data_IF_822786247368
#
_entry.id   IF_822786247368
#
_cell.length_a   1.000
_cell.length_b   1.000
_cell.length_c   1.000
_cell.angle_alpha   90.00
_cell.angle_beta   90.00
_cell.angle_gamma   90.00
#
_symmetry.space_group_name_H-M   'P 1'
#
loop_
_entity.id
_entity.type
_entity.pdbx_description
1 polymer ?
#
# COMPACT_ATOMS: atom_id res chain seq x y z
N UNK A 1 40.47 -4.19 85.62
CA UNK A 1 41.67 -5.38 85.27
C UNK A 1 40.75 -6.36 84.09
N UNK A 2 41.38 -5.94 82.95
CA UNK A 2 41.56 -7.42 82.39
C UNK A 2 41.60 -8.32 81.97
N UNK A 3 40.89 -8.56 80.62
CA UNK A 3 41.42 -9.22 79.83
C UNK A 3 41.88 -10.73 80.32
N UNK A 4 41.46 -11.74 79.04
CA UNK A 4 41.05 -11.77 77.73
C UNK A 4 40.64 -13.30 77.28
N UNK A 5 39.60 -13.33 76.34
CA UNK A 5 40.30 -14.36 75.03
C UNK A 5 40.58 -15.22 75.12
N UNK A 6 39.90 -16.74 74.67
CA UNK A 6 39.89 -17.03 73.30
C UNK A 6 39.06 -18.07 73.04
N UNK A 7 38.02 -18.58 72.26
CA UNK A 7 38.06 -19.59 70.97
C UNK A 7 36.72 -19.44 70.40
N UNK A 8 36.68 -19.33 69.07
CA UNK A 8 37.43 -19.75 68.05
C UNK A 8 36.52 -19.74 66.39
N UNK A 9 37.43 -19.49 65.50
CA UNK A 9 37.13 -20.10 63.88
C UNK A 9 35.91 -19.74 63.31
N UNK A 10 35.86 -18.88 62.53
CA UNK A 10 35.28 -18.41 61.16
C UNK A 10 34.06 -19.53 60.41
N UNK A 11 33.79 -19.19 59.02
CA UNK A 11 33.58 -17.93 58.31
C UNK A 11 31.63 -18.06 57.51
N UNK A 12 31.90 -17.00 57.13
CA UNK A 12 30.45 -16.52 55.92
C UNK A 12 29.14 -16.75 56.26
N UNK A 13 28.94 -16.02 55.94
CA UNK A 13 27.61 -15.34 55.05
C UNK A 13 27.43 -14.41 55.52
N UNK A 14 27.77 -13.11 55.06
CA UNK A 14 27.32 -11.60 55.01
C UNK A 14 26.36 -11.68 53.37
N UNK A 15 25.68 -11.28 53.34
CA UNK A 15 24.66 -10.89 52.46
C UNK A 15 24.61 -9.86 52.63
N UNK A 16 24.50 -8.12 52.94
CA UNK A 16 23.50 -7.19 53.00
C UNK A 16 22.67 -7.05 51.47
N UNK A 17 21.74 -7.07 51.81
CA UNK A 17 20.33 -6.40 50.95
C UNK A 17 20.00 -4.85 51.30
N UNK A 18 20.97 -4.29 50.65
CA UNK A 18 21.04 -2.74 50.61
C UNK A 18 19.43 -2.71 49.61
N UNK A 19 18.20 -2.12 50.54
CA UNK A 19 17.91 -1.91 49.02
C UNK A 19 17.74 -0.18 48.56
N UNK A 20 17.76 -0.50 47.51
CA UNK A 20 17.79 0.73 46.20
C UNK A 20 16.57 1.42 45.81
N UNK A 21 16.39 2.32 46.89
CA UNK A 21 15.44 3.35 46.60
C UNK A 21 14.99 3.69 45.23
N UNK A 22 13.94 3.40 44.83
CA UNK A 22 13.21 3.89 43.29
C UNK A 22 12.95 5.28 43.76
N UNK A 23 13.50 5.78 42.93
CA UNK A 23 12.68 7.94 42.17
C UNK A 23 13.94 8.18 41.23
N UNK A 24 13.84 8.43 39.91
CA UNK A 24 12.77 9.11 40.16
C UNK A 24 12.10 9.17 38.56
N UNK A 25 10.45 9.61 38.84
CA UNK A 25 9.26 9.48 37.89
C UNK A 25 9.06 11.15 37.50
N UNK A 26 10.00 11.86 37.98
CA UNK A 26 9.63 13.31 37.77
C UNK A 26 10.48 13.91 36.59
N UNK A 27 11.39 13.60 36.55
CA UNK A 27 12.55 13.86 35.24
C UNK A 27 11.51 13.66 33.87
N UNK A 28 11.07 12.62 34.06
CA UNK A 28 10.06 12.12 32.88
C UNK A 28 8.69 13.09 32.49
N UNK A 29 8.19 13.53 33.55
CA UNK A 29 7.31 14.52 33.14
C UNK A 29 7.58 15.61 32.53
N UNK A 30 9.09 16.38 32.95
CA UNK A 30 9.65 17.31 32.39
C UNK A 30 9.91 17.35 31.03
N UNK A 31 10.67 16.31 30.58
CA UNK A 31 10.85 15.91 29.21
C UNK A 31 9.75 16.11 28.18
N UNK A 32 8.49 15.54 28.65
CA UNK A 32 6.99 15.53 27.80
C UNK A 32 6.35 16.72 27.71
N UNK A 33 6.63 17.79 28.80
CA UNK A 33 6.01 19.29 28.66
C UNK A 33 6.71 20.36 27.70
N UNK A 34 7.91 20.18 27.50
CA UNK A 34 9.04 20.43 26.35
C UNK A 34 8.35 20.10 24.66
N UNK A 35 8.50 18.59 25.03
CA UNK A 35 8.08 18.29 23.80
C UNK A 35 6.69 18.53 22.48
N UNK A 36 5.98 18.59 24.03
CA UNK A 36 4.47 19.34 23.14
C UNK A 36 4.60 20.20 23.22
N UNK A 37 5.47 21.90 23.85
CA UNK A 37 5.32 22.92 23.06
C UNK A 37 6.10 23.07 22.01
N UNK A 38 7.22 22.81 21.66
CA UNK A 38 7.24 22.25 19.96
C UNK A 38 6.53 21.99 19.39
N UNK A 39 5.96 20.95 19.20
CA UNK A 39 4.53 20.53 18.18
C UNK A 39 3.60 21.26 18.08
N UNK A 40 3.39 22.46 19.40
CA UNK A 40 2.37 23.56 19.12
C UNK A 40 2.88 24.33 18.30
N UNK A 41 4.10 25.00 18.44
CA UNK A 41 4.69 26.03 17.59
C UNK A 41 4.90 25.45 16.01
N UNK A 42 5.01 24.26 15.78
CA UNK A 42 5.44 23.82 14.41
C UNK A 42 3.65 23.81 13.81
N UNK A 43 2.75 23.24 14.63
CA UNK A 43 1.66 23.51 13.44
C UNK A 43 0.78 24.61 13.24
N UNK A 44 1.24 26.19 14.38
CA UNK A 44 1.03 27.00 14.26
C UNK A 44 1.31 27.84 12.55
N UNK A 45 2.74 27.39 12.57
CA UNK A 45 3.54 27.71 11.31
C UNK A 45 3.12 27.49 10.02
N UNK A 46 2.67 26.27 9.90
CA UNK A 46 2.31 25.25 8.81
C UNK A 46 0.54 26.00 8.55
N UNK A 47 -0.02 26.69 9.15
CA UNK A 47 -1.56 27.41 8.79
C UNK A 47 -1.50 28.75 8.10
N UNK A 48 -0.29 29.35 8.52
CA UNK A 48 -0.12 30.77 7.68
C UNK A 48 0.37 30.89 6.36
N UNK A 49 0.53 29.72 5.61
CA UNK A 49 1.67 29.46 4.96
C UNK A 49 0.84 28.86 3.39
N UNK A 50 -0.59 28.57 3.37
CA UNK A 50 -1.43 27.91 2.94
C UNK A 50 -2.82 28.56 2.52
N UNK A 51 -3.18 30.32 2.60
CA UNK A 51 -4.07 30.89 2.30
C UNK A 51 -3.73 31.85 1.32
N UNK A 52 -2.90 31.86 0.06
CA UNK A 52 -2.40 32.77 -1.20
C UNK A 52 -2.55 31.98 -2.36
N UNK A 53 -3.56 32.15 -2.64
CA UNK A 53 -3.90 31.46 -4.29
C UNK A 53 -5.84 31.67 -4.87
N UNK A 54 -5.60 32.81 -4.83
CA UNK A 54 -7.03 33.00 -5.74
C UNK A 54 -6.64 33.27 -7.41
N UNK A 55 -7.62 33.13 -7.88
CA UNK A 55 -7.66 34.03 -9.57
C UNK A 55 -7.58 33.12 -10.91
N UNK A 56 -8.91 33.00 -11.71
CA UNK A 56 -9.30 33.68 -12.50
C UNK A 56 -9.41 33.22 -13.79
N UNK A 57 -10.24 33.22 -14.45
CA UNK A 57 -10.35 33.39 -15.95
C UNK A 57 -10.66 32.16 -16.87
N UNK A 58 -11.87 31.84 -17.27
CA UNK A 58 -13.32 32.24 -18.56
C UNK A 58 -12.80 31.29 -20.00
N UNK A 59 -13.97 31.29 -20.61
CA UNK A 59 -13.88 31.55 -22.13
C UNK A 59 -13.75 30.66 -22.89
N UNK A 60 -14.54 29.22 -23.90
CA UNK A 60 -15.19 29.17 -25.27
C UNK A 60 -14.45 28.61 -25.84
N UNK A 61 -14.94 27.70 -26.65
CA UNK A 61 -15.12 27.32 -27.98
C UNK A 61 -14.11 27.02 -29.23
N UNK A 62 -14.70 26.59 -30.03
CA UNK A 62 -16.06 25.92 -31.08
C UNK A 62 -15.98 24.60 -31.43
N UNK A 63 -16.71 24.36 -31.93
CA UNK A 63 -17.43 22.86 -33.02
C UNK A 63 -17.21 23.41 -34.40
N UNK A 64 -16.89 21.95 -35.19
CA UNK A 64 -17.16 21.68 -36.53
C UNK A 64 -16.72 20.36 -36.98
N UNK A 65 -17.82 20.25 -37.21
CA UNK A 65 -17.95 18.57 -38.24
C UNK A 65 -17.37 18.47 -39.88
N UNK A 66 -16.83 17.72 -40.13
CA UNK A 66 -16.94 16.97 -41.60
C UNK A 66 -17.11 15.83 -41.64
N UNK A 67 -17.32 15.29 -42.80
CA UNK A 67 -18.52 14.34 -43.52
C UNK A 67 -17.63 13.29 -43.53
N UNK A 68 -18.23 11.81 -44.33
CA UNK A 68 -17.32 10.86 -45.11
C UNK A 68 -16.60 10.78 -46.24
N UNK A 69 -16.14 9.94 -46.19
CA UNK A 69 -16.33 8.39 -47.18
C UNK A 69 -15.32 7.53 -47.52
N UNK A 70 -15.86 6.30 -47.32
CA UNK A 70 -15.57 5.28 -48.11
C UNK A 70 -14.44 4.72 -49.01
N UNK A 71 -13.78 3.73 -49.25
CA UNK A 71 -13.57 2.90 -50.49
C UNK A 71 -12.39 1.79 -49.99
N UNK A 72 -12.85 0.66 -50.28
CA UNK A 72 -11.88 -0.53 -49.89
C UNK A 72 -11.83 -1.09 -51.58
N UNK A 73 -11.43 -2.20 -52.23
CA UNK A 73 -10.51 -3.10 -51.67
C UNK A 73 -9.08 -3.33 -52.26
N UNK A 74 -8.34 -3.90 -51.99
CA UNK A 74 -7.05 -4.98 -52.19
C UNK A 74 -7.17 -5.40 -53.65
N UNK A 75 -5.32 -5.81 -53.90
CA UNK A 75 -4.86 -7.64 -53.60
C UNK A 75 -3.53 -7.84 -53.66
N UNK A 76 -3.69 -8.69 -53.19
CA UNK A 76 -2.82 -10.09 -52.77
C UNK A 76 -1.44 -9.85 -53.26
N UNK A 77 -0.52 -10.64 -52.09
CA UNK A 77 0.87 -11.31 -52.75
C UNK A 77 1.69 -12.46 -51.60
N UNK A 78 1.38 -13.68 -51.48
CA UNK A 78 1.77 -14.64 -51.06
C UNK A 78 3.10 -14.72 -50.75
N UNK A 79 3.84 -15.23 -49.58
CA UNK A 79 4.92 -16.12 -49.42
C UNK A 79 5.26 -16.37 -48.31
N UNK A 80 4.85 -17.69 -47.52
CA UNK A 80 5.62 -18.30 -46.60
C UNK A 80 6.93 -18.53 -47.04
N UNK A 81 8.07 -18.64 -45.91
CA UNK A 81 9.18 -19.40 -45.50
C UNK A 81 9.69 -19.43 -43.70
N UNK A 82 9.46 -20.84 -43.21
CA UNK A 82 9.43 -21.11 -41.53
C UNK A 82 11.42 -20.67 -41.55
N UNK A 83 11.75 -20.22 -40.44
CA UNK A 83 13.07 -20.30 -39.42
C UNK A 83 12.47 -20.65 -38.04
N UNK A 84 12.39 -21.80 -37.43
CA UNK A 84 12.22 -22.15 -36.07
C UNK A 84 14.22 -21.33 -35.79
N UNK A 85 13.15 -21.03 -34.72
CA UNK A 85 14.90 -21.11 -33.74
C UNK A 85 15.29 -19.44 -32.67
N UNK A 86 14.77 -20.22 -31.65
CA UNK A 86 15.59 -19.79 -29.73
C UNK A 86 14.41 -18.41 -29.75
N UNK A 87 13.56 -19.03 -28.34
CA UNK A 87 12.78 -18.43 -27.45
C UNK A 87 13.30 -16.91 -27.10
N UNK A 88 12.89 -15.94 -26.96
CA UNK A 88 13.27 -14.99 -26.25
C UNK A 88 11.36 -14.83 -25.54
N UNK A 89 11.78 -14.45 -24.36
CA UNK A 89 10.40 -13.99 -23.91
C UNK A 89 9.61 -12.76 -24.52
N UNK A 90 8.65 -12.86 -24.32
CA UNK A 90 7.29 -12.43 -25.46
C UNK A 90 7.25 -10.78 -24.50
N UNK A 91 8.03 -9.88 -24.76
CA UNK A 91 7.45 -8.53 -24.60
C UNK A 91 5.98 -8.46 -24.85
N UNK A 92 5.53 -7.83 -24.24
CA UNK A 92 4.06 -7.97 -23.85
C UNK A 92 4.07 -6.72 -25.14
N UNK A 93 3.36 -7.12 -26.26
CA UNK A 93 2.74 -6.24 -27.44
C UNK A 93 2.16 -4.96 -26.92
N UNK A 94 2.65 -4.09 -27.32
CA UNK A 94 2.13 -2.43 -26.64
C UNK A 94 0.41 -2.65 -28.09
N UNK A 95 -0.62 -3.03 -27.07
CA UNK A 95 -1.80 -2.89 -28.02
C UNK A 95 -1.91 -1.26 -27.78
N UNK A 96 -2.64 -0.80 -29.39
CA UNK A 96 -2.77 0.35 -29.34
C UNK A 96 -3.86 1.43 -28.79
N UNK A 97 -3.74 1.69 -27.95
CA UNK A 97 -5.12 2.98 -27.15
C UNK A 97 -4.38 3.62 -26.25
N UNK A 98 -3.25 3.73 -25.52
CA UNK A 98 -2.80 4.68 -24.62
C UNK A 98 -3.30 4.26 -23.03
N UNK A 99 -3.86 2.56 -23.18
CA UNK A 99 -4.48 2.29 -21.92
C UNK A 99 -2.85 1.21 -21.39
N UNK A 100 -2.78 1.55 -20.07
CA UNK A 100 -1.17 0.93 -19.81
C UNK A 100 -1.59 -1.02 -19.92
N UNK A 101 -0.12 -1.20 -20.09
CA UNK A 101 -0.51 -2.72 -19.95
C UNK A 101 -0.85 -3.26 -18.22
N UNK A 102 -1.27 -4.72 -18.05
CA UNK A 102 -1.60 -5.15 -17.11
C UNK A 102 -0.85 -6.38 -16.90
N UNK A 103 -0.27 -7.25 -16.03
CA UNK A 103 0.11 -8.11 -15.38
C UNK A 103 -1.19 -9.28 -15.87
N UNK A 104 -0.45 -10.92 -16.00
CA UNK A 104 -1.28 -11.94 -16.45
C UNK A 104 -2.06 -11.99 -14.50
N UNK A 105 -3.08 -12.50 -14.72
CA UNK A 105 -3.73 -12.48 -13.27
C UNK A 105 -2.71 -13.70 -12.22
N UNK A 106 -2.67 -12.89 -11.22
CA UNK A 106 -1.70 -13.99 -10.38
C UNK A 106 -2.23 -14.09 -8.70
N UNK A 107 -2.04 -15.89 -8.40
CA UNK A 107 -2.54 -15.96 -6.89
C UNK A 107 -2.38 -14.62 -5.83
N UNK A 108 -3.03 -14.52 -5.36
CA UNK A 108 -3.18 -13.72 -4.01
C UNK A 108 -1.79 -13.74 -3.19
N UNK A 109 -1.30 -14.92 -2.86
CA UNK A 109 0.01 -14.52 -2.13
C UNK A 109 0.99 -14.80 -2.69
N UNK A 110 1.23 -14.85 -4.07
CA UNK A 110 1.89 -15.17 -4.95
C UNK A 110 3.27 -13.66 -5.17
N UNK A 111 4.15 -13.85 -5.36
CA UNK A 111 5.03 -12.19 -4.91
C UNK A 111 4.97 -11.98 -6.25
N UNK A 112 4.71 -11.22 -6.58
CA UNK A 112 4.48 -10.73 -8.40
C UNK A 112 5.83 -9.11 -8.04
N UNK A 113 6.34 -8.92 -9.61
CA UNK A 113 7.24 -8.48 -9.11
C UNK A 113 6.37 -6.49 -10.02
N UNK A 114 6.65 -5.70 -9.70
CA UNK A 114 5.81 -4.69 -9.93
C UNK A 114 6.53 -3.55 -10.19
N UNK A 115 7.90 -3.63 -10.34
CA UNK A 115 9.08 -3.10 -11.05
C UNK A 115 10.57 -3.84 -10.59
N UNK A 116 11.78 -3.77 -11.32
CA UNK A 116 13.39 -4.42 -10.88
C UNK A 116 13.24 -4.16 -9.62
N UNK A 117 13.28 -5.42 -8.83
CA UNK A 117 13.56 -5.24 -7.46
C UNK A 117 12.14 -4.89 -6.53
N UNK A 118 11.45 -4.56 -6.89
CA UNK A 118 10.09 -4.38 -6.23
C UNK A 118 8.94 -5.28 -6.68
N UNK A 119 8.32 -5.72 -5.47
CA UNK A 119 7.38 -6.96 -5.64
C UNK A 119 5.93 -6.69 -4.78
N UNK A 120 4.73 -7.50 -5.31
CA UNK A 120 3.76 -6.92 -4.45
C UNK A 120 3.27 -8.32 -4.19
N UNK A 121 2.51 -8.41 -2.93
CA UNK A 121 1.66 -9.93 -2.68
C UNK A 121 0.69 -9.23 -2.28
N UNK A 122 -0.42 -9.82 -2.14
CA UNK A 122 -2.26 -9.58 -1.04
C UNK A 122 -1.89 -10.73 -0.21
N UNK A 123 -2.39 -10.74 0.79
CA UNK A 123 -2.49 -11.78 2.21
C UNK A 123 -3.88 -10.93 2.82
N UNK A 124 -4.31 -11.76 3.94
CA UNK A 124 -5.45 -11.62 5.17
C UNK A 124 -7.05 -11.51 4.71
N UNK A 125 -6.81 -12.03 3.50
CA UNK A 125 -8.26 -11.04 3.01
C UNK A 125 -9.33 -11.92 4.05
N UNK A 126 -10.31 -11.31 4.57
CA UNK A 126 -11.35 -11.64 5.41
C UNK A 126 -12.64 -10.26 4.74
N UNK A 127 -13.68 -11.64 5.06
CA UNK A 127 -14.82 -10.95 4.90
C UNK A 127 -15.88 -9.84 6.37
N UNK A 128 -16.32 -8.73 5.83
CA UNK A 128 -15.89 -7.83 7.25
C UNK A 128 -17.64 -6.94 7.25
N UNK A 129 -18.12 -6.55 7.97
CA UNK A 129 -19.04 -5.56 7.12
C UNK A 129 -18.41 -3.91 7.32
N UNK A 130 -18.22 -3.38 6.22
CA UNK A 130 -17.63 -1.92 5.88
C UNK A 130 -18.63 -0.95 6.23
N UNK A 131 -17.97 0.02 6.68
CA UNK A 131 -17.87 0.79 6.88
C UNK A 131 -17.60 2.52 6.55
N UNK A 132 -18.80 3.01 5.88
CA UNK A 132 -18.92 4.38 4.87
C UNK A 132 -18.13 5.04 5.68
N UNK A 133 -17.30 6.62 5.23
CA UNK A 133 -17.35 7.45 6.09
C UNK A 133 -16.81 8.78 5.38
N UNK A 134 -16.12 8.56 4.26
CA UNK A 134 -16.19 9.48 2.45
C UNK A 134 -17.96 9.55 2.18
N UNK A 135 -17.66 10.82 1.49
CA UNK A 135 -19.00 11.54 0.87
C UNK A 135 -19.41 10.61 -0.37
N UNK A 136 -20.54 10.20 -0.28
CA UNK A 136 -21.22 8.65 -1.11
C UNK A 136 -21.07 7.46 -1.01
N UNK A 137 -19.97 7.14 -0.03
CA UNK A 137 -19.54 6.17 -0.01
C UNK A 137 -20.55 5.64 0.97
N UNK A 138 -21.05 4.00 0.79
CA UNK A 138 -22.33 3.16 1.65
C UNK A 138 -21.68 1.89 2.28
N UNK A 139 -21.77 1.86 3.33
CA UNK A 139 -21.23 0.82 3.72
C UNK A 139 -22.53 -0.65 3.72
N UNK A 140 -21.90 -1.95 4.11
CA UNK A 140 -22.49 -3.25 3.96
C UNK A 140 -21.40 -3.99 3.67
N UNK A 141 -21.46 -5.10 2.89
CA UNK A 141 -20.62 -6.01 2.77
C UNK A 141 -19.63 -6.02 2.18
N UNK A 142 -18.40 -6.22 2.86
CA UNK A 142 -16.66 -5.91 2.27
C UNK A 142 -16.02 -6.84 2.10
N UNK A 143 -14.69 -6.93 1.66
CA UNK A 143 -13.93 -7.74 1.61
C UNK A 143 -12.54 -6.75 2.19
N UNK A 144 -11.71 -7.06 3.69
CA UNK A 144 -10.36 -6.15 3.78
C UNK A 144 -9.47 -7.15 3.43
N UNK A 145 -8.05 -6.71 3.06
CA UNK A 145 -6.98 -7.51 2.80
C UNK A 145 -5.82 -6.45 2.79
N UNK A 146 -4.86 -7.17 2.83
CA UNK A 146 -3.33 -6.58 3.36
C UNK A 146 -2.54 -6.49 1.55
N UNK A 147 -1.85 -5.64 1.39
CA UNK A 147 -0.86 -5.42 0.55
C UNK A 147 0.13 -5.27 0.89
N UNK A 148 1.37 -6.40 0.71
CA UNK A 148 2.69 -6.19 1.17
C UNK A 148 3.19 -5.68 -0.32
N UNK A 149 4.30 -4.72 0.36
CA UNK A 149 5.23 -4.05 -1.13
C UNK A 149 6.82 -4.67 -0.15
N UNK A 150 7.26 -5.33 -1.11
CA UNK A 150 8.64 -5.76 -0.63
C UNK A 150 9.92 -4.78 -1.61
N UNK A 151 10.64 -4.22 -0.96
CA UNK A 151 11.91 -3.47 -1.79
C UNK A 151 13.02 -4.30 -1.08
N UNK A 152 13.54 -5.60 -2.51
CA UNK A 152 15.03 -5.67 -2.54
C UNK A 152 15.49 -5.17 -3.39
N UNK A 153 15.58 -3.73 -3.55
CA UNK A 153 17.20 -3.06 -4.31
C UNK A 153 17.72 -1.97 -3.03
N UNK A 154 19.07 -1.59 -3.72
CA UNK A 154 19.48 -1.14 -2.41
C UNK A 154 19.24 0.42 -2.18
N UNK A 155 18.42 0.90 -2.47
CA UNK A 155 17.92 2.18 -2.64
C UNK A 155 16.53 2.31 -2.17
N UNK A 156 16.03 3.37 -1.48
CA UNK A 156 14.81 3.57 -1.15
C UNK A 156 13.87 4.12 -2.23
N UNK A 157 12.24 3.55 -2.51
CA UNK A 157 11.73 3.49 -2.96
C UNK A 157 10.35 4.66 -2.53
N UNK A 158 9.70 5.10 -3.38
CA UNK A 158 8.72 6.16 -3.61
C UNK A 158 7.41 5.01 -3.65
N UNK A 159 6.27 5.57 -2.53
CA UNK A 159 5.08 4.48 -2.57
C UNK A 159 3.86 5.46 -2.26
N UNK A 160 3.94 6.70 -2.74
CA UNK A 160 3.14 7.64 -2.44
C UNK A 160 1.81 7.80 -3.36
N UNK A 161 2.23 7.32 -4.49
CA UNK A 161 1.78 7.24 -5.95
C UNK A 161 0.69 5.73 -6.10
N UNK A 162 1.42 5.24 -5.14
CA UNK A 162 0.53 3.60 -4.62
C UNK A 162 -0.97 3.64 -4.75
N UNK A 163 -1.54 2.95 -5.85
CA UNK A 163 -2.75 3.09 -5.83
C UNK A 163 -2.97 1.86 -5.86
N UNK A 164 -4.57 0.96 -5.34
CA UNK A 164 -5.17 -0.40 -5.19
C UNK A 164 -6.53 0.08 -6.08
N UNK A 165 -7.00 -0.81 -6.92
CA UNK A 165 -8.14 -0.61 -7.25
C UNK A 165 -8.75 -2.67 -7.05
N UNK A 166 -10.02 -2.51 -7.01
CA UNK A 166 -10.60 -3.76 -6.88
C UNK A 166 -12.09 -3.81 -8.02
N UNK A 167 -11.64 -5.15 -8.97
CA UNK A 167 -12.94 -5.22 -9.40
C UNK A 167 -13.73 -6.76 -9.16
N UNK A 168 -14.84 -7.04 -9.30
CA UNK A 168 -16.03 -8.32 -9.11
C UNK A 168 -16.74 -8.82 -10.03
N UNK A 169 -16.68 -9.83 -10.15
CA UNK A 169 -17.44 -10.94 -10.88
C UNK A 169 -17.01 -10.84 -12.55
N UNK A 170 -17.64 -11.84 -13.32
CA UNK A 170 -17.53 -11.69 -14.59
C UNK A 170 -17.71 -10.35 -15.47
N UNK A 171 -18.25 -9.56 -15.17
CA UNK A 171 -18.55 -8.15 -15.96
C UNK A 171 -17.66 -7.44 -15.50
N UNK A 172 -16.50 -7.81 -14.17
CA UNK A 172 -15.66 -7.09 -13.67
C UNK A 172 -15.95 -5.79 -12.94
N UNK A 173 -16.71 -5.59 -12.53
CA UNK A 173 -18.08 -4.17 -11.88
C UNK A 173 -16.54 -3.63 -10.78
N UNK A 174 -16.39 -2.66 -10.84
CA UNK A 174 -15.46 -1.49 -9.82
C UNK A 174 -16.18 -1.69 -8.47
N UNK A 175 -15.35 -1.98 -7.60
CA UNK A 175 -15.81 -1.91 -5.99
C UNK A 175 -15.50 -0.82 -5.54
N UNK A 176 -15.65 -0.52 -4.78
CA UNK A 176 -15.59 1.04 -4.02
C UNK A 176 -14.88 0.39 -2.92
N UNK A 177 -13.73 1.59 -2.93
CA UNK A 177 -12.99 1.90 -1.34
C UNK A 177 -13.78 2.39 -0.54
N UNK A 178 -13.77 1.42 0.78
CA UNK A 178 -14.27 2.24 2.03
C UNK A 178 -13.35 2.93 2.72
N UNK A 179 -13.30 4.29 3.41
CA UNK A 179 -12.36 4.88 4.46
C UNK A 179 -12.68 4.92 5.80
N UNK A 180 -13.67 4.18 5.82
CA UNK A 180 -14.29 3.91 7.11
C UNK A 180 -14.11 2.32 7.72
N UNK A 181 -13.93 2.10 9.27
CA UNK A 181 -13.67 1.11 9.76
C UNK A 181 -12.69 0.98 10.39
N UNK A 182 -12.41 -0.59 11.16
CA UNK A 182 -11.19 -0.59 12.02
C UNK A 182 -10.36 -1.13 11.38
N UNK A 183 -9.04 -0.55 11.13
CA UNK A 183 -7.43 -1.45 10.47
C UNK A 183 -7.33 -1.29 9.36
N UNK A 184 -7.75 -0.03 8.72
CA UNK A 184 -7.02 0.77 7.59
C UNK A 184 -5.88 0.79 7.68
N UNK A 185 -5.27 0.88 7.05
CA UNK A 185 -3.84 1.03 6.68
C UNK A 185 -3.39 1.49 5.71
N UNK A 186 -2.13 2.71 5.34
CA UNK A 186 -2.33 3.52 4.48
C UNK A 186 -0.50 3.31 4.13
N UNK A 187 0.31 2.61 3.31
CA UNK A 187 1.70 2.89 2.79
C UNK A 187 1.85 4.17 3.38
N UNK A 188 3.27 4.20 3.87
CA UNK A 188 4.42 5.24 3.90
C UNK A 188 4.63 5.69 2.78
N UNK A 189 5.01 6.87 3.05
CA UNK A 189 5.54 7.64 1.51
C UNK A 189 6.29 6.98 1.07
N UNK A 190 7.58 6.49 1.58
CA UNK A 190 8.86 5.85 0.81
C UNK A 190 9.02 4.52 1.89
N UNK A 191 9.55 3.64 1.21
CA UNK A 191 10.06 2.35 1.57
C UNK A 191 11.32 2.23 1.30
N UNK A 192 12.29 2.22 2.88
CA UNK A 192 13.47 2.32 2.01
C UNK A 192 14.11 0.76 1.87
N UNK A 193 15.29 0.59 1.62
CA UNK A 193 15.85 -0.41 1.02
C UNK A 193 15.75 -1.72 1.98
N UNK A 194 15.66 -3.08 0.98
CA UNK A 194 15.28 -4.34 1.95
C UNK A 194 14.18 -4.71 2.58
N UNK A 195 13.64 -3.32 2.51
CA UNK A 195 12.46 -3.15 3.15
C UNK A 195 11.10 -3.63 2.87
N UNK A 196 10.15 -4.31 3.93
CA UNK A 196 8.61 -4.18 3.40
C UNK A 196 7.54 -3.52 4.23
N UNK A 197 6.48 -3.15 3.49
CA UNK A 197 5.73 -2.24 4.33
C UNK A 197 3.99 -2.74 3.90
N UNK A 198 3.38 -2.84 4.43
CA UNK A 198 2.05 -3.58 4.71
C UNK A 198 1.19 -2.50 4.92
N UNK A 199 -0.12 -2.58 3.82
CA UNK A 199 -1.08 -1.76 3.51
C UNK A 199 -2.39 -2.65 3.66
N UNK A 200 -3.52 -2.13 4.41
CA UNK A 200 -4.89 -2.32 4.38
C UNK A 200 -5.84 -1.93 3.94
N UNK A 201 -6.54 -2.63 3.41
CA UNK A 201 -8.01 -1.59 2.41
C UNK A 201 -9.24 -2.16 2.73
N UNK A 202 -9.97 -1.92 2.86
CA UNK A 202 -12.03 -2.41 2.24
C UNK A 202 -12.39 -1.80 1.31
N UNK A 203 -12.48 -2.91 0.57
CA UNK A 203 -13.24 -2.20 -0.53
C UNK A 203 -15.17 -3.39 -0.33
N UNK A 204 -15.65 -2.14 -1.00
CA UNK A 204 -17.28 -2.90 -0.69
C UNK A 204 -17.69 -3.84 -2.38
N UNK A 205 -18.01 -5.31 -2.10
CA UNK A 205 -17.45 -6.05 -2.88
C UNK A 205 -18.56 -6.96 -2.50
N UNK A 206 -19.87 -7.04 -3.05
CA UNK A 206 -21.31 -8.13 -2.31
C UNK A 206 -20.95 -9.53 -2.65
N UNK A 207 -21.32 -10.57 -1.95
CA UNK A 207 -20.89 -11.86 -1.37
C UNK A 207 -21.01 -12.55 -2.65
N UNK A 208 -21.87 -12.96 -3.54
CA UNK A 208 -22.18 -13.27 -4.51
C UNK A 208 -21.12 -12.96 -6.10
N UNK A 209 -20.36 -11.89 -5.70
CA UNK A 209 -19.41 -11.24 -6.73
C UNK A 209 -18.29 -12.02 -6.16
N UNK A 210 -18.02 -12.29 -5.25
CA UNK A 210 -16.53 -12.81 -4.46
C UNK A 210 -15.66 -13.92 -4.96
N UNK A 211 -16.82 -14.74 -5.82
CA UNK A 211 -16.22 -15.84 -6.49
C UNK A 211 -14.72 -15.46 -7.62
N UNK A 212 -14.93 -14.06 -8.14
CA UNK A 212 -13.66 -14.04 -9.24
C UNK A 212 -13.93 -12.48 -8.71
N UNK A 213 -12.73 -12.29 -7.56
CA UNK A 213 -11.93 -10.80 -7.11
C UNK A 213 -11.08 -10.61 -8.27
N UNK A 214 -10.51 -9.55 -8.41
CA UNK A 214 -9.57 -8.80 -9.41
C UNK A 214 -8.80 -7.68 -8.37
N UNK A 215 -7.32 -8.28 -7.63
CA UNK A 215 -7.35 -7.07 -7.03
C UNK A 215 -5.65 -6.15 -7.78
N UNK A 216 -5.75 -5.05 -8.10
CA UNK A 216 -4.92 -4.08 -9.17
C UNK A 216 -4.05 -3.62 -8.01
N UNK A 217 -2.70 -3.75 -8.72
CA UNK A 217 -1.85 -2.81 -7.89
C UNK A 217 -1.18 -1.86 -9.04
N UNK A 218 -1.59 -0.47 -9.02
CA UNK A 218 -1.17 0.68 -9.73
C UNK A 218 0.11 1.24 -8.72
N UNK A 219 1.05 1.06 -9.26
CA UNK A 219 2.70 1.49 -8.16
C UNK A 219 3.19 2.52 -9.10
N UNK A 220 3.58 2.82 -10.22
CA UNK A 220 3.75 4.09 -10.91
C UNK A 220 3.44 3.97 -12.02
N UNK A 221 3.46 5.16 -12.41
CA UNK A 221 2.54 5.86 -14.34
C UNK A 221 3.33 4.86 -15.37
N UNK A 222 5.12 4.50 -14.90
CA UNK A 222 5.51 4.20 -16.20
C UNK A 222 6.03 2.56 -16.45
N UNK A 223 5.35 1.95 -15.05
CA UNK A 223 5.35 0.26 -15.01
C UNK A 223 3.85 0.06 -15.29
N UNK A 224 4.03 -1.80 -16.12
CA UNK A 224 2.60 -2.18 -15.57
C UNK A 224 1.95 -2.48 -14.45
N UNK A 225 0.35 -2.58 -14.72
CA UNK A 225 0.17 -2.82 -13.69
C UNK A 225 -0.29 -4.27 -13.45
N UNK A 226 0.01 -4.26 -11.81
CA UNK A 226 0.37 -5.43 -11.21
C UNK A 226 -1.59 -6.38 -11.29
N UNK A 227 -1.86 -7.31 -11.40
CA UNK A 227 -2.82 -7.84 -11.01
C UNK A 227 -3.24 -9.52 -10.63
N UNK A 228 -3.89 -9.41 -9.35
CA UNK A 228 -4.18 -10.18 -8.60
C UNK A 228 -5.72 -10.68 -8.78
N UNK A 229 -6.01 -12.04 -8.75
CA UNK A 229 -6.87 -12.95 -9.01
C UNK A 229 -7.21 -13.57 -8.19
N UNK A 230 -8.61 -13.94 -7.81
CA UNK A 230 -8.94 -15.57 -6.80
C UNK A 230 -10.62 -14.93 -6.65
N UNK A 231 -10.46 -16.27 -5.70
CA UNK A 231 -12.18 -16.09 -4.61
C UNK A 231 -11.67 -15.36 -3.43
N UNK A 232 -12.54 -14.31 -3.00
CA UNK A 232 -12.60 -14.23 -1.60
C UNK A 232 -13.16 -14.80 -0.49
N UNK A 233 -13.45 -14.57 0.65
CA UNK A 233 -14.38 -15.17 1.41
C UNK A 233 -15.63 -14.37 1.53
N UNK A 234 -16.70 -15.24 1.59
CA UNK A 234 -17.87 -14.91 1.93
C UNK A 234 -18.42 -14.68 3.10
N UNK A 235 -17.74 -15.21 4.22
CA UNK A 235 -18.52 -14.76 5.52
C UNK A 235 -16.94 -15.32 6.40
#
# INVERSE_FOLDING_TARGET
MSDSRTEGTDPSTVTPETGRARRPRVWVLALIGVVLLIVISVVAWAAVSASSGEGSGATTAPATASDAASSAPSPTGSADTPSTGAGSPAAPSADADGERAMSEPNAFDAPVDIAPGVSASISSITSVDGVAAGIGESGGPAIRFEVTITNSTGEPVDLQNTRVTVDSGADRVPAGELSGGPDIVAFPASLGAGSSATAAYVFSVPVEARSDVRIIVDYLASVPLAVFAGAAPTA
#
